data_IF_635027645056
#
_entry.id   IF_635027645056
#
_cell.length_a   1.000
_cell.length_b   1.000
_cell.length_c   1.000
_cell.angle_alpha   90.00
_cell.angle_beta   90.00
_cell.angle_gamma   90.00
#
_symmetry.space_group_name_H-M   'P 1'
#
loop_
_entity.id
_entity.type
_entity.pdbx_description
1 polymer ?
#
# COMPACT_ATOMS: atom_id res chain seq x y z
N UNK A 1 9.63 -6.42 -19.95
CA UNK A 1 9.13 -6.35 -19.14
C UNK A 1 8.40 -5.97 -18.08
N UNK A 2 7.91 -5.96 -18.35
CA UNK A 2 6.83 -5.31 -17.38
C UNK A 2 7.01 -5.49 -16.25
N UNK A 3 7.10 -4.42 -15.68
CA UNK A 3 6.83 -4.72 -13.82
C UNK A 3 5.57 -4.79 -13.56
N UNK A 4 4.67 -5.53 -13.09
CA UNK A 4 2.78 -5.51 -12.64
C UNK A 4 2.87 -4.92 -11.23
N UNK A 5 4.13 -4.74 -10.77
CA UNK A 5 4.04 -3.98 -9.30
C UNK A 5 3.32 -2.78 -9.17
N UNK A 6 2.56 -2.59 -8.72
CA UNK A 6 2.22 -1.27 -8.21
C UNK A 6 2.06 -0.53 -6.84
N UNK A 7 3.17 0.38 -6.80
CA UNK A 7 3.32 0.46 -5.54
C UNK A 7 3.12 2.38 -5.00
N UNK A 8 2.16 2.81 -4.03
CA UNK A 8 1.71 3.77 -4.20
C UNK A 8 2.71 4.26 -2.62
N UNK A 9 2.97 5.59 -2.08
CA UNK A 9 3.13 6.09 -0.95
C UNK A 9 1.88 6.60 -0.24
N UNK A 10 1.88 6.95 0.72
CA UNK A 10 1.00 7.69 1.73
C UNK A 10 0.71 9.21 1.04
N UNK A 11 -0.12 9.46 1.24
CA UNK A 11 -0.93 10.59 0.49
C UNK A 11 -1.23 10.39 -1.32
N UNK A 12 -0.69 9.68 -1.57
CA UNK A 12 -0.90 9.15 -2.85
C UNK A 12 -2.02 8.81 -3.15
N UNK A 13 -2.59 9.31 -4.56
CA UNK A 13 -4.52 8.24 -5.06
C UNK A 13 -4.19 7.18 -5.58
N UNK A 14 -4.82 6.07 -4.97
CA UNK A 14 -4.77 4.75 -5.36
C UNK A 14 -5.15 4.86 -7.07
N UNK A 15 -4.21 4.11 -7.56
CA UNK A 15 -4.91 4.16 -9.18
C UNK A 15 -5.65 3.10 -9.30
N UNK A 16 -5.58 2.02 -8.70
CA UNK A 16 -6.99 1.02 -8.73
C UNK A 16 -7.42 -0.02 -7.31
N UNK A 17 -8.39 -0.17 -7.07
CA UNK A 17 -9.01 -0.48 -6.21
C UNK A 17 -8.45 -2.50 -5.50
N UNK A 18 -8.05 -2.43 -4.47
CA UNK A 18 -7.88 -3.77 -4.13
C UNK A 18 -7.10 -3.51 -2.59
N UNK A 19 -6.33 -4.73 -2.67
CA UNK A 19 -5.78 -4.80 -1.16
C UNK A 19 -4.09 -4.45 -1.59
N UNK A 20 -3.81 -3.21 -0.28
CA UNK A 20 -2.06 -3.23 -0.48
C UNK A 20 -1.97 -3.27 0.91
N UNK A 21 -0.81 -3.66 0.42
CA UNK A 21 0.48 -3.88 1.64
C UNK A 21 1.69 -3.47 2.32
N UNK A 22 1.32 -2.92 3.41
CA UNK A 22 2.82 -1.91 3.93
C UNK A 22 3.87 -2.65 3.48
N UNK A 23 4.99 -2.00 3.07
CA UNK A 23 5.75 -2.60 2.80
C UNK A 23 7.44 -2.67 3.60
N UNK A 24 6.46 -1.14 4.52
CA UNK A 24 7.89 -1.04 5.75
C UNK A 24 7.83 -1.88 7.04
N UNK A 25 6.17 -2.55 6.99
CA UNK A 25 5.72 -3.62 8.10
C UNK A 25 5.95 -4.81 7.74
N UNK A 26 6.04 -5.06 6.52
CA UNK A 26 6.89 -6.20 5.41
C UNK A 26 8.50 -6.45 5.75
N UNK A 27 9.37 -5.45 5.30
CA UNK A 27 10.58 -5.59 5.80
C UNK A 27 10.94 -5.48 7.44
N UNK A 28 9.75 -5.49 8.55
CA UNK A 28 10.44 -5.19 9.93
C UNK A 28 9.69 -7.08 10.16
N UNK A 29 9.05 -7.56 9.57
CA UNK A 29 8.50 -8.52 10.17
C UNK A 29 7.11 -8.95 10.29
N UNK A 30 6.86 -7.93 10.29
CA UNK A 30 4.98 -7.51 10.38
C UNK A 30 3.97 -7.64 8.91
N UNK A 31 2.88 -7.55 8.85
CA UNK A 31 2.10 -7.94 7.82
C UNK A 31 1.02 -7.20 8.03
N UNK A 32 0.79 -6.26 7.30
CA UNK A 32 -0.23 -4.64 7.48
C UNK A 32 -0.89 -4.90 6.13
N UNK A 33 -2.02 -5.22 6.10
CA UNK A 33 -2.94 -4.98 4.65
C UNK A 33 -3.91 -4.21 5.01
N UNK A 34 -4.44 -3.15 4.00
CA UNK A 34 -5.49 -2.28 3.81
C UNK A 34 -6.15 -2.59 2.79
N UNK A 35 -7.78 -2.50 2.49
CA UNK A 35 -8.18 -2.28 1.56
C UNK A 35 -8.41 -1.02 1.06
N UNK A 36 -8.07 -0.80 -0.73
CA UNK A 36 -8.02 0.54 -0.86
C UNK A 36 -9.34 1.05 -2.21
N UNK A 37 -9.47 1.75 -2.32
CA UNK A 37 -10.18 1.69 -3.43
C UNK A 37 -9.86 2.78 -4.31
N UNK A 38 -10.07 2.41 -5.73
CA UNK A 38 -9.41 3.72 -6.72
C UNK A 38 -9.71 4.85 -6.39
N UNK A 39 -9.23 6.09 -6.06
CA UNK A 39 -9.47 7.51 -6.13
C UNK A 39 -9.84 7.80 -4.95
N UNK A 40 -9.18 6.68 -3.82
CA UNK A 40 -9.14 6.99 -2.60
C UNK A 40 -7.33 7.18 -2.00
N UNK A 41 -7.05 8.23 -1.15
CA UNK A 41 -5.81 8.43 -0.92
C UNK A 41 -5.17 7.47 0.08
N UNK A 42 -4.02 6.94 -0.47
CA UNK A 42 -3.53 6.17 0.63
C UNK A 42 -3.18 6.17 2.33
N UNK A 43 -3.70 5.70 3.50
CA UNK A 43 -3.39 6.44 4.45
C UNK A 43 -1.92 5.71 5.21
N UNK A 44 -1.60 6.45 6.15
CA UNK A 44 -0.82 6.56 6.99
C UNK A 44 -0.50 5.00 8.18
N UNK A 45 0.18 3.81 7.69
CA UNK A 45 0.05 2.95 8.59
C UNK A 45 -0.25 2.92 9.88
N UNK A 46 -1.27 2.36 9.92
CA UNK A 46 -1.33 2.57 12.18
C UNK A 46 -0.17 1.57 12.66
N UNK A 47 0.20 0.74 11.98
CA UNK A 47 0.97 -0.38 12.38
C UNK A 47 2.21 0.59 13.08
N UNK A 48 3.17 0.82 11.77
CA UNK A 48 4.76 1.38 11.43
C UNK A 48 4.30 3.22 11.74
N UNK A 49 3.34 3.51 11.69
CA UNK A 49 3.15 5.22 11.27
C UNK A 49 4.22 6.23 11.02
N UNK A 50 4.68 5.22 9.71
CA UNK A 50 5.81 6.18 9.06
C UNK A 50 4.68 6.15 7.96
N UNK A 51 5.06 7.83 7.75
CA UNK A 51 4.96 8.52 6.68
C UNK A 51 5.28 8.51 5.48
N UNK A 52 6.70 7.84 5.11
CA UNK A 52 6.96 7.59 4.22
C UNK A 52 6.45 6.02 3.87
N UNK A 53 5.95 5.50 4.08
CA UNK A 53 5.26 4.11 3.92
C UNK A 53 4.88 3.53 2.20
N UNK A 54 5.61 3.17 1.51
CA UNK A 54 5.06 2.49 0.41
C UNK A 54 4.08 1.54 0.90
N UNK A 55 2.60 1.26 0.17
CA UNK A 55 2.50 0.90 -0.14
C UNK A 55 2.12 -0.40 -1.28
N UNK A 56 2.15 -1.27 -1.43
CA UNK A 56 2.09 -2.29 -2.49
C UNK A 56 1.06 -2.94 -3.09
N UNK A 57 0.71 -2.99 -3.81
CA UNK A 57 -0.80 -3.43 -4.37
C UNK A 57 -0.76 -5.28 -4.97
N UNK A 58 -1.05 -5.85 -3.77
CA UNK A 58 -1.13 -7.73 -3.74
C UNK A 58 -2.50 -7.98 -4.44
N UNK A 59 -3.88 -7.44 -4.35
CA UNK A 59 -4.57 -8.04 -4.90
C UNK A 59 -5.28 -7.14 -5.74
N UNK A 60 -5.47 -7.10 -6.98
CA UNK A 60 -7.21 -6.50 -7.46
C UNK A 60 -8.08 -6.69 -6.84
N UNK A 61 -9.10 -5.55 -7.01
CA UNK A 61 -10.34 -6.19 -6.57
C UNK A 61 -11.55 -6.29 -7.70
#
# INVERSE_FOLDING_TARGET
MTNSSKTCKVGETASVSGSYECLNCKYSGAETVVRVERGTVLPICATCKDQDTAWHLRKTS
#
